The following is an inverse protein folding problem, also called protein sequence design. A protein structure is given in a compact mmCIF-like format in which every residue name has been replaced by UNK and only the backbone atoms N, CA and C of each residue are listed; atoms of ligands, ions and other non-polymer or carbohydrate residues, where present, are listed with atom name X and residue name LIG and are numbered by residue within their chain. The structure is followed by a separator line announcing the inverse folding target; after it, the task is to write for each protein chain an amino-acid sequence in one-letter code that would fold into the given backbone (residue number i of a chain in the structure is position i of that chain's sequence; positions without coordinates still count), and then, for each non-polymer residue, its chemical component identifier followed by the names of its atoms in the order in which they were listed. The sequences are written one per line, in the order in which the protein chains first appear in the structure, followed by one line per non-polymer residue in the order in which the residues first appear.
data_IF_730597137220
#
_entry.id   IF_730597137220
#
_cell.length_a   1.000
_cell.length_b   1.000
_cell.length_c   1.000
_cell.angle_alpha   90.00
_cell.angle_beta   90.00
_cell.angle_gamma   90.00
#
_symmetry.space_group_name_H-M   'P 1'
#
loop_
_entity.id
_entity.type
_entity.pdbx_description
1 polymer ?
#
# COMPACT_ATOMS: atom_id res chain seq x y z
N UNK A 1 0.90 -11.71 9.12
CA UNK A 1 1.52 -13.04 9.17
C UNK A 1 2.57 -13.01 8.50
N UNK A 2 2.99 -11.37 7.98
CA UNK A 2 4.36 -11.05 7.54
C UNK A 2 5.50 -11.42 8.67
N UNK A 3 5.77 -11.64 9.71
CA UNK A 3 6.15 -11.51 10.41
C UNK A 3 6.85 -12.91 10.64
N UNK A 4 6.30 -14.06 9.94
CA UNK A 4 6.59 -15.62 9.78
C UNK A 4 6.75 -15.87 8.35
N UNK A 5 6.79 -15.06 7.42
CA UNK A 5 6.49 -15.28 6.21
C UNK A 5 8.19 -16.05 5.93
N UNK A 6 9.71 -15.46 6.71
CA UNK A 6 10.35 -16.34 6.65
C UNK A 6 10.56 -16.95 8.12
N UNK A 7 11.05 -18.37 8.09
CA UNK A 7 11.45 -19.00 9.53
C UNK A 7 12.51 -18.31 9.99
N UNK A 8 12.53 -18.32 11.57
CA UNK A 8 13.68 -17.89 12.46
C UNK A 8 13.14 -15.96 12.93
N UNK A 9 14.12 -15.86 13.63
CA UNK A 9 13.99 -14.80 14.66
C UNK A 9 15.18 -13.70 13.25
N UNK A 10 15.37 -12.40 13.63
CA UNK A 10 15.94 -10.99 12.64
C UNK A 10 17.52 -11.23 13.12
N UNK A 11 17.82 -11.39 11.97
CA UNK A 11 19.57 -11.66 12.32
C UNK A 11 20.36 -10.31 12.66
N UNK A 12 20.85 -11.21 13.87
CA UNK A 12 22.03 -10.25 14.34
C UNK A 12 22.97 -9.76 13.01
N UNK A 13 23.05 -8.56 13.24
CA UNK A 13 23.92 -7.49 12.32
C UNK A 13 23.55 -7.47 11.29
N UNK A 14 21.99 -7.47 10.73
CA UNK A 14 21.39 -6.73 10.10
C UNK A 14 20.93 -5.30 10.29
N UNK A 15 20.76 -4.44 9.42
CA UNK A 15 20.02 -3.62 9.29
C UNK A 15 18.91 -2.89 10.44
N UNK A 16 18.29 -4.07 10.41
CA UNK A 16 16.84 -4.20 10.89
C UNK A 16 17.01 -4.69 12.10
N UNK A 17 18.16 -5.85 12.68
CA UNK A 17 18.43 -6.00 13.85
C UNK A 17 19.09 -4.80 15.05
N UNK A 18 20.30 -4.06 13.80
CA UNK A 18 20.48 -2.76 14.76
C UNK A 18 19.42 -1.49 14.79
N UNK A 19 18.78 -1.48 13.80
CA UNK A 19 17.67 -0.68 14.23
C UNK A 19 16.40 -0.70 15.25
N UNK A 20 16.56 -2.28 15.28
CA UNK A 20 15.40 -2.59 16.35
C UNK A 20 16.16 -2.29 17.85
N UNK A 21 17.08 -2.69 18.28
CA UNK A 21 18.27 -2.43 19.18
C UNK A 21 18.55 -0.95 19.30
N UNK A 22 18.97 0.03 18.31
CA UNK A 22 18.88 1.26 18.49
C UNK A 22 17.71 2.27 19.30
N UNK A 23 16.69 0.85 19.71
CA UNK A 23 15.13 1.93 20.39
C UNK A 23 14.90 0.85 21.46
N UNK A 24 15.33 1.07 22.77
CA UNK A 24 14.30 -0.10 23.67
C UNK A 24 12.65 -0.11 23.59
N UNK A 25 12.38 0.93 23.34
CA UNK A 25 10.65 0.35 23.24
C UNK A 25 10.92 -0.65 22.59
N UNK A 26 11.19 -0.86 21.46
CA UNK A 26 10.90 -1.98 20.18
C UNK A 26 10.91 -3.31 20.44
N UNK A 27 10.23 -4.12 19.88
CA UNK A 27 10.39 -5.36 20.31
C UNK A 27 10.59 -6.17 18.96
N UNK A 28 11.78 -7.39 18.68
CA UNK A 28 11.55 -8.17 18.05
C UNK A 28 10.95 -9.16 18.03
N UNK A 29 10.09 -9.43 17.03
CA UNK A 29 8.87 -10.44 17.12
C UNK A 29 9.63 -11.71 15.48
N UNK A 30 9.63 -12.53 15.55
CA UNK A 30 10.15 -13.17 14.22
C UNK A 30 10.91 -12.73 13.43
N UNK A 31 10.99 -12.21 12.17
CA UNK A 31 11.37 -11.72 11.03
C UNK A 31 10.41 -9.93 11.72
N UNK A 32 10.20 -9.17 12.00
CA UNK A 32 9.73 -8.12 12.74
C UNK A 32 10.54 -7.49 13.56
N UNK A 33 10.44 -6.14 13.40
CA UNK A 33 11.11 -5.41 14.55
C UNK A 33 9.71 -4.14 15.02
N UNK A 34 9.11 -4.63 16.03
CA UNK A 34 7.63 -3.92 16.57
C UNK A 34 8.01 -2.76 17.05
N UNK A 35 7.01 -1.87 16.84
CA UNK A 35 7.36 0.14 17.43
C UNK A 35 5.86 -0.08 18.61
N UNK A 36 5.63 0.59 19.12
CA UNK A 36 4.50 0.99 19.80
C UNK A 36 4.27 2.22 19.35
N UNK A 37 2.98 2.42 18.51
CA UNK A 37 2.14 3.73 17.99
C UNK A 37 1.08 3.37 18.43
N UNK A 38 0.70 4.55 19.87
CA UNK A 38 -0.51 4.51 20.83
C UNK A 38 -0.62 3.29 21.40
N UNK A 39 -1.77 2.55 21.51
CA UNK A 39 -2.11 1.25 21.89
C UNK A 39 -1.58 0.10 21.24
N UNK A 40 -0.97 0.13 20.35
CA UNK A 40 -1.10 -0.24 19.16
C UNK A 40 0.57 -0.71 18.64
N UNK A 41 0.71 -2.35 18.55
CA UNK A 41 2.12 -2.40 17.49
C UNK A 41 2.10 -2.54 16.17
N UNK A 42 2.82 -1.69 15.68
CA UNK A 42 3.32 -1.69 14.50
C UNK A 42 4.44 -1.93 14.02
N UNK A 43 4.17 -2.74 12.19
CA UNK A 43 6.19 -3.21 11.98
C UNK A 43 6.80 -2.10 11.95
N UNK A 44 7.91 -1.58 12.41
CA UNK A 44 8.59 -0.40 12.17
C UNK A 44 9.85 -0.95 10.93
N UNK A 45 10.48 -2.42 11.18
CA UNK A 45 11.25 -3.11 10.12
C UNK A 45 11.06 -4.25 10.15
N UNK A 46 11.72 -5.02 8.65
CA UNK A 46 10.87 -6.27 8.32
C UNK A 46 12.70 -6.89 8.04
N UNK A 47 13.23 -8.02 8.19
CA UNK A 47 14.16 -8.34 7.62
C UNK A 47 13.95 -9.88 6.96
N UNK A 48 13.67 -9.77 5.39
CA UNK A 48 13.15 -10.90 4.57
C UNK A 48 14.40 -11.35 3.90
N UNK A 49 15.55 -11.67 4.88
CA UNK A 49 17.22 -11.68 3.77
C UNK A 49 17.10 -13.01 4.14
N UNK A 50 18.17 -13.51 3.39
CA UNK A 50 18.31 -14.97 3.08
C UNK A 50 17.42 -16.02 3.54
N UNK A 51 15.91 -15.73 2.80
CA UNK A 51 14.84 -16.46 3.10
C UNK A 51 14.78 -16.78 1.22
N UNK A 52 14.34 -17.99 1.35
CA UNK A 52 14.25 -18.73 0.26
C UNK A 52 12.61 -17.99 -0.49
N UNK A 53 12.31 -17.06 -0.43
CA UNK A 53 11.02 -16.45 -0.82
C UNK A 53 11.55 -16.06 -2.43
N UNK A 54 10.23 -16.41 -3.30
CA UNK A 54 10.36 -16.63 -5.22
C UNK A 54 9.39 -15.47 -4.89
N UNK A 55 8.35 -14.90 -4.58
CA UNK A 55 7.30 -14.32 -4.88
C UNK A 55 6.88 -13.21 -3.58
N UNK A 56 6.90 -12.02 -3.45
CA UNK A 56 6.41 -10.95 -2.65
C UNK A 56 4.56 -10.97 -2.90
N UNK A 57 3.79 -11.79 -1.99
CA UNK A 57 2.61 -10.92 -1.90
C UNK A 57 1.78 -9.90 -1.43
N UNK A 58 0.53 -9.82 -1.28
CA UNK A 58 -0.18 -8.91 -0.44
C UNK A 58 0.08 -8.49 1.05
N UNK A 59 0.42 -10.41 1.25
CA UNK A 59 1.28 -10.29 2.81
C UNK A 59 1.93 -9.02 3.36
N UNK A 60 3.04 -8.74 2.45
CA UNK A 60 3.87 -7.74 2.67
C UNK A 60 2.96 -6.53 3.25
N UNK A 61 1.89 -6.08 2.94
CA UNK A 61 1.02 -4.73 2.84
C UNK A 61 1.20 -4.54 4.65
N UNK A 62 0.98 -6.05 5.63
CA UNK A 62 1.23 -5.49 6.84
C UNK A 62 1.99 -5.19 7.41
N UNK A 63 3.58 -4.64 6.74
CA UNK A 63 4.49 -3.74 7.37
C UNK A 63 4.29 -2.96 6.61
N UNK A 64 3.65 -1.95 5.97
CA UNK A 64 3.16 -0.42 5.35
C UNK A 64 3.69 0.28 6.04
N UNK A 65 3.83 0.44 7.51
CA UNK A 65 4.69 1.14 8.06
C UNK A 65 6.25 1.05 8.50
N UNK A 66 6.59 0.06 7.77
CA UNK A 66 8.25 -0.15 7.99
C UNK A 66 8.51 0.65 7.29
N UNK A 67 9.31 1.50 8.46
CA UNK A 67 10.78 2.59 7.67
C UNK A 67 12.21 1.71 7.60
N UNK A 68 12.43 0.54 7.61
CA UNK A 68 13.10 -0.47 6.94
C UNK A 68 13.28 -1.34 7.00
N UNK A 69 13.38 -1.95 6.16
CA UNK A 69 13.37 -3.17 5.10
C UNK A 69 14.42 -4.10 4.48
N UNK A 70 15.00 -4.53 4.89
CA UNK A 70 15.97 -6.19 4.12
C UNK A 70 15.36 -7.05 3.66
N UNK A 71 15.58 -6.83 1.86
CA UNK A 71 15.26 -7.79 1.28
C UNK A 71 15.99 -8.50 0.09
N UNK A 72 16.40 -9.73 0.30
CA UNK A 72 17.26 -10.54 -0.33
C UNK A 72 16.29 -11.54 -1.25
N UNK A 73 15.94 -11.03 -2.52
CA UNK A 73 15.15 -12.22 -3.47
C UNK A 73 16.37 -12.68 -4.22
N UNK A 74 16.09 -14.01 -4.07
CA UNK A 74 16.64 -14.65 -5.81
C UNK A 74 15.62 -14.97 -7.15
N UNK A 75 16.46 -13.97 -7.57
CA UNK A 75 15.84 -13.58 -9.24
C UNK A 75 14.67 -13.91 -10.07
N UNK A 76 13.44 -12.86 -9.23
CA UNK A 76 12.58 -12.61 -10.34
C UNK A 76 12.58 -10.94 -9.83
N UNK A 77 12.37 -10.43 -11.30
CA UNK A 77 12.26 -8.92 -11.04
C UNK A 77 11.37 -8.56 -10.39
N UNK A 78 11.35 -7.20 -9.72
CA UNK A 78 10.37 -7.05 -8.66
C UNK A 78 9.13 -5.91 -9.77
N UNK A 79 9.79 -5.93 -10.75
CA UNK A 79 9.23 -5.02 -12.01
C UNK A 79 7.98 -4.97 -12.21
N UNK A 80 7.49 -6.09 -11.79
CA UNK A 80 5.76 -6.12 -12.17
C UNK A 80 4.96 -6.14 -10.91
N UNK A 81 5.84 -5.70 -9.81
CA UNK A 81 5.08 -5.91 -8.49
C UNK A 81 5.09 -4.81 -7.81
N UNK A 82 5.08 -3.09 -8.08
CA UNK A 82 4.75 -1.96 -7.10
C UNK A 82 3.76 -1.93 -7.05
N UNK A 83 2.91 -2.41 -6.86
CA UNK A 83 1.53 -2.94 -6.68
C UNK A 83 1.67 -3.03 -4.42
N UNK A 84 2.41 -3.83 -4.87
CA UNK A 84 2.89 -4.36 -3.74
C UNK A 84 3.18 -3.08 -2.52
N UNK A 85 3.66 -2.17 -3.01
CA UNK A 85 4.52 -1.27 -2.51
C UNK A 85 3.55 -0.08 -2.28
N UNK A 86 1.87 0.00 -2.30
CA UNK A 86 1.45 0.94 -2.57
C UNK A 86 0.82 0.61 -0.52
N UNK A 87 1.35 2.52 -0.11
CA UNK A 87 1.20 2.87 0.87
C UNK A 87 2.70 2.82 1.83
N UNK A 88 3.36 2.88 1.34
CA UNK A 88 4.69 2.48 1.77
C UNK A 88 5.54 3.85 1.87
N UNK A 89 5.18 5.15 2.38
CA UNK A 89 5.16 6.28 2.17
C UNK A 89 7.31 6.70 2.85
N UNK A 90 7.45 5.71 3.75
CA UNK A 90 8.85 6.12 4.62
C UNK A 90 9.52 5.08 4.89
N UNK A 91 9.52 4.08 3.66
CA UNK A 91 10.28 2.93 3.68
C UNK A 91 11.78 3.16 3.23
N UNK A 92 12.65 2.58 3.50
CA UNK A 92 14.31 2.69 3.14
C UNK A 92 14.97 0.93 2.86
N UNK A 93 15.34 0.28 1.93
CA UNK A 93 15.25 -0.42 1.02
C UNK A 93 17.20 -0.94 1.51
N UNK A 94 17.60 -1.95 2.28
CA UNK A 94 19.14 -1.84 2.21
C UNK A 94 19.57 -3.18 1.67
N UNK A 95 19.21 -4.05 1.10
CA UNK A 95 19.79 -5.17 0.32
C UNK A 95 19.33 -5.85 -0.90
N UNK A 96 18.93 -4.89 -1.29
CA UNK A 96 18.07 -5.28 -3.10
C UNK A 96 19.34 -6.15 -3.33
N UNK A 97 19.28 -7.19 -4.53
CA UNK A 97 19.90 -7.49 -5.23
C UNK A 97 20.51 -6.34 -6.38
N UNK A 98 21.76 -6.05 -7.13
CA UNK A 98 22.19 -5.46 -8.05
C UNK A 98 21.20 -5.36 -9.16
N UNK A 99 20.71 -6.46 -10.02
CA UNK A 99 20.27 -6.47 -11.02
C UNK A 99 18.99 -6.49 -10.80
N UNK A 100 18.31 -5.76 -9.78
CA UNK A 100 17.30 -5.72 -9.52
C UNK A 100 17.02 -3.91 -9.46
N UNK A 101 16.12 -3.09 -9.84
CA UNK A 101 15.78 -1.74 -9.97
C UNK A 101 14.86 -1.89 -8.43
N UNK A 102 15.14 -0.06 -8.49
CA UNK A 102 14.51 0.20 -6.86
C UNK A 102 12.97 0.14 -7.07
N UNK A 103 12.05 -0.38 -5.99
CA UNK A 103 10.82 -0.51 -6.40
C UNK A 103 10.58 1.55 -7.25
N UNK A 104 9.73 1.90 -8.09
CA UNK A 104 9.76 2.89 -8.34
C UNK A 104 10.46 3.49 -9.33
N UNK A 105 11.32 2.69 -9.36
CA UNK A 105 12.75 3.56 -10.41
C UNK A 105 14.02 3.92 -9.63
N UNK A 106 15.02 4.07 -9.81
CA UNK A 106 16.25 4.77 -9.16
C UNK A 106 15.87 5.90 -8.93
N UNK A 107 15.31 6.96 -9.57
CA UNK A 107 14.51 8.05 -9.71
C UNK A 107 14.14 8.58 -8.48
N UNK A 108 13.27 7.47 -8.09
CA UNK A 108 12.35 7.68 -6.70
C UNK A 108 13.15 8.00 -5.50
N UNK A 109 14.30 7.68 -5.43
CA UNK A 109 14.97 7.57 -4.34
C UNK A 109 15.84 8.38 -4.51
N UNK A 110 16.21 8.94 -3.19
CA UNK A 110 17.81 10.48 -2.96
C UNK A 110 18.90 9.77 -2.99
N UNK A 111 19.57 8.38 -3.08
CA UNK A 111 20.55 8.15 -2.41
C UNK A 111 20.37 6.41 -3.05
N UNK A 112 20.96 5.95 -4.01
CA UNK A 112 21.15 4.44 -4.79
C UNK A 112 22.39 3.89 -4.55
N UNK A 113 22.67 3.23 -3.71
CA UNK A 113 24.07 2.77 -3.33
C UNK A 113 24.28 1.37 -3.81
N UNK A 114 25.61 1.30 -4.86
CA UNK A 114 25.78 -0.43 -4.85
C UNK A 114 27.12 -0.71 -4.05
N UNK A 115 26.90 -2.12 -3.45
CA UNK A 115 28.39 -2.29 -2.77
C UNK A 115 28.17 -3.44 -3.18
N UNK A 116 29.26 -4.29 -3.87
CA UNK A 116 29.53 -5.56 -4.60
C UNK A 116 28.12 -5.83 -5.30
N UNK A 117 27.36 -7.20 -5.24
CA UNK A 117 26.37 -7.42 -5.75
C UNK A 117 24.90 -7.26 -5.15
N UNK A 118 25.15 -6.11 -4.05
CA UNK A 118 24.12 -5.49 -3.58
C UNK A 118 23.99 -4.12 -4.09
N UNK A 119 22.41 -3.47 -4.29
CA UNK A 119 21.82 -2.17 -3.77
C UNK A 119 21.40 -1.95 -2.89
N UNK A 120 21.61 -0.21 -2.28
CA UNK A 120 20.69 0.15 -1.36
C UNK A 120 20.02 1.12 -1.68
N UNK A 121 18.77 1.27 -1.63
CA UNK A 121 17.63 2.82 -1.97
C UNK A 121 17.04 3.26 -1.02
N UNK A 122 17.88 4.13 -0.58
CA UNK A 122 17.63 5.21 0.66
C UNK A 122 17.06 6.46 0.46
N UNK A 123 16.16 7.32 1.51
CA UNK A 123 15.64 8.29 1.25
C UNK A 123 14.57 8.27 0.19
N UNK A 124 13.08 7.57 0.55
CA UNK A 124 12.24 7.80 -0.28
C UNK A 124 11.75 9.50 -1.19
N UNK A 125 11.82 9.50 -2.47
CA UNK A 125 11.31 10.86 -2.62
C UNK A 125 9.93 10.97 -2.76
N UNK A 126 9.18 12.02 -2.42
CA UNK A 126 7.85 12.52 -2.38
C UNK A 126 7.63 12.56 -3.67
N UNK A 127 6.68 11.39 -4.04
CA UNK A 127 6.32 11.70 -5.55
C UNK A 127 5.80 13.14 -6.34
N UNK A 128 4.90 13.55 -5.05
CA UNK A 128 4.28 14.89 -5.32
C UNK A 128 5.28 15.87 -5.48
N UNK A 129 6.53 16.04 -4.96
CA UNK A 129 7.33 17.09 -5.01
C UNK A 129 8.03 17.11 -6.00
N UNK A 130 8.47 16.03 -7.13
CA UNK A 130 9.19 15.65 -8.11
C UNK A 130 8.69 16.81 -9.12
N UNK A 131 7.97 17.29 -9.18
CA UNK A 131 7.21 18.78 -9.46
C UNK A 131 7.84 20.03 -9.50
N UNK A 132 8.68 20.63 -9.79
CA UNK A 132 9.10 22.29 -9.84
C UNK A 132 7.76 22.90 -9.88
N UNK A 133 7.97 24.15 -9.62
CA UNK A 133 7.07 25.15 -9.61
C UNK A 133 5.93 25.29 -10.09
N UNK A 134 5.96 24.73 -11.68
CA UNK A 134 5.76 24.58 -13.15
C UNK A 134 4.19 23.51 -13.27
N UNK A 135 4.25 22.30 -11.99
CA UNK A 135 3.29 21.52 -11.96
C UNK A 135 2.47 21.20 -10.69
N UNK A 136 2.48 22.51 -10.20
CA UNK A 136 1.51 23.23 -9.14
C UNK A 136 -0.08 23.04 -8.80
N UNK A 137 -0.64 22.69 -10.40
CA UNK A 137 -2.02 22.84 -11.21
C UNK A 137 -2.19 21.17 -11.88
N UNK A 138 -0.75 20.86 -11.75
CA UNK A 138 -1.21 19.59 -13.39
C UNK A 138 -1.06 18.19 -12.81
N UNK A 139 -0.99 17.57 -11.36
CA UNK A 139 -0.92 16.17 -10.74
C UNK A 139 -2.14 15.98 -10.44
N UNK A 140 -3.38 16.50 -9.59
CA UNK A 140 -4.07 16.40 -9.33
C UNK A 140 -5.47 17.42 -9.66
N UNK A 141 -6.58 16.89 -9.94
CA UNK A 141 -7.52 17.59 -10.29
C UNK A 141 -8.04 19.01 -9.36
N UNK A 142 -8.66 20.03 -9.81
CA UNK A 142 -9.52 20.48 -8.56
C UNK A 142 -10.49 19.62 -7.26
N UNK A 143 -9.92 20.23 -6.33
CA UNK A 143 -10.82 19.81 -5.08
C UNK A 143 -10.07 18.57 -4.64
N UNK A 144 -8.64 18.41 -5.20
CA UNK A 144 -8.21 16.93 -4.72
C UNK A 144 -6.46 17.29 -4.31
N UNK A 145 -5.92 16.75 -3.42
CA UNK A 145 -4.62 17.20 -2.79
C UNK A 145 -3.56 15.80 -3.14
N UNK A 146 -2.91 16.16 -3.74
CA UNK A 146 -1.71 14.84 -3.87
C UNK A 146 -1.12 14.32 -2.65
N UNK A 147 -1.33 13.35 -2.62
CA UNK A 147 -0.88 13.00 -1.27
C UNK A 147 0.31 11.48 -2.17
N UNK A 148 1.67 11.48 -1.53
CA UNK A 148 2.59 10.01 -1.74
C UNK A 148 1.64 8.93 -1.25
N UNK A 149 1.65 7.60 -2.34
CA UNK A 149 1.46 6.12 -2.14
C UNK A 149 2.50 5.20 -2.30
N UNK A 150 3.79 5.49 -1.87
CA UNK A 150 4.85 4.25 -2.09
C UNK A 150 6.31 5.29 -3.00
N UNK A 151 6.98 4.46 -3.11
CA UNK A 151 7.80 4.99 -3.98
C UNK A 151 7.65 4.90 -5.51
N UNK A 152 7.72 6.32 -5.73
CA UNK A 152 7.59 7.10 -6.89
C UNK A 152 5.88 6.92 -7.20
N UNK A 153 5.10 6.48 -6.04
CA UNK A 153 3.64 6.57 -6.49
C UNK A 153 2.66 7.68 -5.89
N UNK A 154 2.07 8.45 -6.68
CA UNK A 154 0.86 9.49 -5.59
C UNK A 154 -0.30 9.36 -5.95
N UNK A 155 -1.25 9.93 -5.05
CA UNK A 155 -2.55 9.76 -5.43
C UNK A 155 -3.00 10.94 -4.88
N UNK A 156 -4.39 11.15 -5.57
CA UNK A 156 -4.95 12.48 -5.33
C UNK A 156 -6.46 12.22 -4.61
N UNK A 157 -6.79 12.21 -3.50
CA UNK A 157 -7.63 11.94 -2.36
C UNK A 157 -8.43 13.10 -2.85
N UNK A 158 -10.03 13.66 -2.37
CA UNK A 158 -10.34 14.67 -2.69
C UNK A 158 -10.15 15.05 -1.56
N UNK A 159 -10.30 16.27 -1.49
CA UNK A 159 -10.76 17.51 -0.20
C UNK A 159 -12.01 16.83 0.90
N UNK A 160 -11.70 17.44 1.54
CA UNK A 160 -13.24 17.79 2.50
C UNK A 160 -14.03 17.65 2.08
N UNK A 161 -15.86 17.93 1.99
CA UNK A 161 -16.68 18.19 1.52
C UNK A 161 -16.92 17.91 -0.10
N UNK A 162 -15.73 17.04 -0.66
CA UNK A 162 -16.05 16.58 -1.70
C UNK A 162 -15.86 15.17 -2.37
N UNK A 163 -16.51 14.95 -3.46
CA UNK A 163 -16.23 12.96 -3.40
C UNK A 163 -16.56 13.23 -4.82
N UNK A 164 -16.37 11.56 -5.61
CA UNK A 164 -16.91 11.44 -6.57
C UNK A 164 -15.30 11.09 -7.75
N UNK A 165 -15.91 11.10 -9.00
CA UNK A 165 -14.68 11.26 -10.01
C UNK A 165 -14.09 12.08 -10.00
N UNK A 166 -12.89 12.47 -10.24
CA UNK A 166 -12.27 13.69 -10.15
C UNK A 166 -12.61 14.66 -9.08
N UNK A 167 -13.32 14.51 -8.19
CA UNK A 167 -14.15 15.38 -6.71
C UNK A 167 -14.65 16.44 -6.87
N UNK A 168 -15.69 16.02 -8.53
CA UNK A 168 -16.46 17.20 -8.80
C UNK A 168 -17.78 17.51 -8.16
N UNK A 169 -18.20 16.62 -7.20
CA UNK A 169 -19.49 16.81 -6.38
C UNK A 169 -19.14 17.13 -5.15
N UNK A 170 -19.71 17.89 -5.06
CA UNK A 170 -20.08 18.01 -3.14
C UNK A 170 -20.89 18.13 -2.71
N UNK A 171 -20.82 18.02 -1.21
CA UNK A 171 -21.85 17.17 -0.06
C UNK A 171 -21.62 16.11 -0.15
N UNK A 172 -22.61 15.26 0.60
CA UNK A 172 -22.72 13.71 0.73
C UNK A 172 -23.21 13.13 -0.57
N UNK A 173 -23.36 11.84 -0.34
CA UNK A 173 -24.20 10.87 -1.53
C UNK A 173 -25.65 10.63 -0.51
N UNK A 174 -26.65 11.20 -1.46
CA UNK A 174 -28.30 10.97 -0.47
C UNK A 174 -28.16 9.45 -0.65
N UNK A 175 -27.81 8.68 0.51
CA UNK A 175 -27.89 7.31 0.41
C UNK A 175 -29.55 7.14 0.51
N UNK A 176 -30.44 7.52 1.46
CA UNK A 176 -31.30 7.67 1.48
C UNK A 176 -32.35 7.72 0.61
N UNK A 177 -32.16 8.16 -0.68
CA UNK A 177 -32.78 8.20 -1.68
C UNK A 177 -32.59 7.09 -2.66
N UNK A 178 -31.20 6.71 -2.73
CA UNK A 178 -30.82 5.63 -3.87
C UNK A 178 -31.41 4.78 -3.13
N UNK A 179 -31.16 4.67 -1.78
CA UNK A 179 -31.65 3.39 -1.65
C UNK A 179 -33.36 3.05 -1.19
N UNK A 180 -33.92 4.21 -1.21
CA UNK A 180 -35.38 4.09 -1.65
C UNK A 180 -35.97 3.89 -2.91
N UNK A 181 -35.52 4.31 -3.82
CA UNK A 181 -35.24 4.37 -5.29
C UNK A 181 -35.48 2.68 -5.35
N UNK A 182 -33.92 2.21 -5.34
CA UNK A 182 -33.43 0.93 -5.73
C UNK A 182 -34.54 0.00 -4.98
N UNK A 183 -34.88 0.20 -3.44
CA UNK A 183 -36.00 -0.76 -3.19
C UNK A 183 -37.08 -0.87 -3.42
N UNK A 184 -37.51 0.19 -3.48
CA UNK A 184 -39.04 0.82 -4.43
C UNK A 184 -39.32 -0.21 -6.01
N UNK A 185 -37.85 0.13 -6.54
CA UNK A 185 -38.00 -0.59 -7.78
C UNK A 185 -38.32 -2.17 -7.80
N UNK A 186 -37.01 -2.60 -6.68
CA UNK A 186 -37.11 -4.06 -6.50
C UNK A 186 -38.53 -4.50 -6.52
N UNK A 187 -39.40 -4.06 -5.56
CA UNK A 187 -40.42 -4.76 -4.52
C UNK A 187 -41.73 -4.11 -5.71
N UNK A 188 -41.39 -3.24 -6.36
CA UNK A 188 -42.60 -3.18 -7.60
C UNK A 188 -42.20 -4.47 -9.07
N UNK A 189 -41.55 -4.46 -9.36
CA UNK A 189 -40.32 -5.64 -9.96
C UNK A 189 -40.90 -7.36 -9.48
N UNK A 190 -40.70 -7.45 -8.60
CA UNK A 190 -41.01 -8.58 -7.38
C UNK A 190 -42.55 -8.76 -7.52
N UNK A 191 -43.31 -7.65 -7.10
CA UNK A 191 -44.44 -8.00 -7.50
C UNK A 191 -45.39 -8.26 -8.55
N UNK A 192 -45.06 -7.67 -9.38
CA UNK A 192 -45.20 -7.78 -10.73
C UNK A 192 -44.73 -9.31 -11.25
N UNK A 193 -43.94 -9.71 -10.97
CA UNK A 193 -43.24 -11.53 -11.45
C UNK A 193 -44.03 -12.18 -10.26
N UNK A 194 -44.51 -12.16 -9.42
CA UNK A 194 -45.57 -12.70 -8.30
C UNK A 194 -46.43 -13.04 -9.03
N UNK A 195 -47.21 -11.51 -9.59
CA UNK A 195 -48.58 -11.53 -9.85
C UNK A 195 -48.36 -12.49 -11.63
N UNK A 196 -48.11 -12.05 -12.13
CA UNK A 196 -47.69 -13.13 -13.32
C UNK A 196 -47.14 -14.35 -13.22
N UNK A 197 -46.73 -14.90 -12.44
CA UNK A 197 -46.48 -16.32 -11.89
C UNK A 197 -47.88 -16.94 -11.74
N UNK A 198 -48.21 -15.93 -10.73
CA UNK A 198 -49.61 -16.77 -10.04
C UNK A 198 -50.57 -16.54 -10.69
N UNK A 199 -50.87 -15.92 -11.59
CA UNK A 199 -51.87 -15.95 -12.76
C UNK A 199 -51.65 -16.85 -13.86
N UNK A 200 -50.36 -17.26 -14.47
CA UNK A 200 -50.27 -18.55 -14.93
C UNK A 200 -50.58 -19.85 -14.53
N UNK A 201 -50.14 -19.94 -13.42
CA UNK A 201 -50.23 -21.29 -12.36
C UNK A 201 -51.93 -21.47 -12.31
N UNK A 202 -52.82 -19.98 -12.86
CA UNK A 202 -54.61 -20.72 -12.36
C UNK A 202 -54.76 -21.11 -13.88
N UNK A 203 -54.04 -20.49 -14.90
CA UNK A 203 -54.55 -20.40 -16.38
C UNK A 203 -54.06 -22.27 -16.82
N UNK A 204 -53.75 -22.74 -16.69
CA UNK A 204 -53.51 -24.53 -16.52
C UNK A 204 -53.86 -25.03 -15.85
#
# INVERSE_FOLDING_TARGET
QVCSLCPGAVRNGSAVADFCHANSSFISRGRCCLGKRGDHYVVVGLDLGNCSITHIGAELHAAFTAVIMVINITLKPITHELIVFIGFTEIALRRLPKMIDCPGGDSSWRTVEITGNKKACKEQKNACNLTGPTLTGGLCPENSSCQPDGPGMFQCPCTHGYHGYRCLREGTFPMAMFFGILGAATAITSMFFWVLQRRKAKTS
#
